data_IF_529792473352
#
_entry.id   IF_529792473352
#
_cell.length_a   1.000
_cell.length_b   1.000
_cell.length_c   1.000
_cell.angle_alpha   90.00
_cell.angle_beta   90.00
_cell.angle_gamma   90.00
#
_symmetry.space_group_name_H-M   'P 1'
#
loop_
_entity.id
_entity.type
_entity.pdbx_description
1 polymer ?
#
# COMPACT_ATOMS: atom_id res chain seq x y z
N UNK A 1 -20.04 11.37 74.55
CA UNK A 1 -20.53 10.64 72.95
C UNK A 1 -19.52 10.90 71.93
N UNK A 2 -18.22 11.67 72.27
CA UNK A 2 -17.26 11.95 70.80
C UNK A 2 -16.19 11.41 70.49
N UNK A 3 -15.87 10.10 71.34
CA UNK A 3 -14.64 9.98 71.08
C UNK A 3 -14.33 8.50 70.50
N UNK A 4 -15.90 7.84 69.99
CA UNK A 4 -15.56 6.77 69.34
C UNK A 4 -16.31 7.09 67.82
N UNK A 5 -16.07 8.60 67.38
CA UNK A 5 -16.55 8.94 66.07
C UNK A 5 -15.15 9.53 65.30
N UNK A 6 -14.46 9.86 66.12
CA UNK A 6 -13.04 10.38 65.42
C UNK A 6 -12.03 9.57 65.16
N UNK A 7 -12.68 7.85 65.25
CA UNK A 7 -11.65 6.68 65.01
C UNK A 7 -12.26 6.27 63.41
N UNK A 8 -13.10 6.20 63.58
CA UNK A 8 -13.74 6.33 62.35
C UNK A 8 -13.30 6.90 60.63
N UNK A 9 -13.68 8.54 61.51
CA UNK A 9 -13.14 9.08 60.46
C UNK A 9 -12.11 9.32 60.25
N UNK A 10 -10.94 8.70 61.05
CA UNK A 10 -9.34 9.38 60.62
C UNK A 10 -9.00 7.74 59.52
N UNK A 11 -9.97 6.65 60.13
CA UNK A 11 -9.80 5.18 58.86
C UNK A 11 -9.79 5.41 57.65
N UNK A 12 -11.22 5.83 57.30
CA UNK A 12 -12.23 6.56 56.25
C UNK A 12 -11.27 7.41 55.47
N UNK A 13 -10.07 8.70 55.97
CA UNK A 13 -9.20 9.47 55.87
C UNK A 13 -7.92 8.98 55.08
N UNK A 14 -7.82 7.85 55.76
CA UNK A 14 -6.43 7.07 54.96
C UNK A 14 -6.56 6.09 53.93
N UNK A 15 -7.69 5.75 54.03
CA UNK A 15 -8.28 5.01 52.50
C UNK A 15 -8.52 5.89 51.39
N UNK A 16 -8.47 6.90 51.54
CA UNK A 16 -9.32 7.71 50.33
C UNK A 16 -7.54 8.05 49.77
N UNK A 17 -6.63 8.50 50.64
CA UNK A 17 -5.17 8.65 50.09
C UNK A 17 -4.69 8.03 49.67
N UNK A 18 -4.99 6.61 49.70
CA UNK A 18 -3.67 5.29 49.12
C UNK A 18 -4.64 4.80 47.51
N UNK A 19 -6.08 6.16 47.05
CA UNK A 19 -7.04 5.75 46.18
C UNK A 19 -6.12 6.58 44.94
N UNK A 20 -4.90 7.69 45.10
CA UNK A 20 -4.79 8.24 43.63
C UNK A 20 -3.42 7.05 43.01
N UNK A 21 -4.09 5.98 42.20
CA UNK A 21 -3.45 4.92 41.02
C UNK A 21 -2.87 6.39 40.04
N UNK A 22 -1.22 6.19 40.40
CA UNK A 22 -0.56 6.89 39.66
C UNK A 22 -0.93 6.45 37.97
N UNK A 23 -2.13 7.60 37.38
CA UNK A 23 -2.06 7.65 35.81
C UNK A 23 -0.40 7.74 35.47
N UNK A 24 -0.24 6.83 34.97
CA UNK A 24 0.67 7.31 33.76
C UNK A 24 0.82 7.99 32.86
N UNK A 25 1.30 9.43 32.73
CA UNK A 25 1.07 10.35 31.97
C UNK A 25 2.01 10.27 31.15
N UNK A 26 1.93 9.52 29.82
CA UNK A 26 2.77 9.34 28.55
C UNK A 26 3.29 10.61 28.12
N UNK A 27 4.45 11.12 27.68
CA UNK A 27 4.86 12.80 27.03
C UNK A 27 4.41 12.19 25.36
N UNK A 28 4.14 13.21 24.54
CA UNK A 28 4.04 12.90 23.09
C UNK A 28 5.22 12.51 22.62
N UNK A 29 6.25 12.73 22.76
CA UNK A 29 7.81 11.97 22.46
C UNK A 29 7.53 10.62 23.04
N UNK A 30 7.02 10.25 23.54
CA UNK A 30 7.58 8.70 24.31
C UNK A 30 5.84 7.89 23.25
N UNK A 31 4.67 8.59 22.87
CA UNK A 31 3.95 7.86 22.08
C UNK A 31 4.40 7.90 20.74
N UNK A 32 5.01 9.48 20.40
CA UNK A 32 5.19 9.48 18.80
C UNK A 32 6.08 8.70 18.37
N UNK A 33 6.31 8.31 16.87
CA UNK A 33 7.01 7.78 16.56
C UNK A 33 8.50 8.33 16.56
N UNK A 34 8.48 9.68 16.00
CA UNK A 34 8.88 10.90 16.35
C UNK A 34 9.79 11.14 17.81
N UNK A 35 10.69 10.93 18.35
CA UNK A 35 11.50 10.98 19.63
C UNK A 35 11.34 12.25 19.94
N UNK A 36 10.82 13.48 19.90
CA UNK A 36 11.31 14.48 19.81
C UNK A 36 9.66 15.78 19.71
N UNK A 37 9.93 16.99 20.74
CA UNK A 37 8.82 17.83 20.47
C UNK A 37 7.91 18.02 19.47
N UNK A 38 6.61 18.04 19.26
CA UNK A 38 5.93 18.43 18.04
C UNK A 38 6.56 19.83 17.32
N UNK A 39 6.68 20.80 18.54
CA UNK A 39 6.88 22.13 17.86
C UNK A 39 8.48 22.56 17.48
N UNK A 40 8.95 21.59 17.61
CA UNK A 40 10.71 21.46 17.01
C UNK A 40 10.28 20.67 15.39
N UNK A 41 11.02 21.75 15.02
CA UNK A 41 10.81 20.95 13.27
C UNK A 41 12.08 21.55 12.37
N UNK A 42 13.53 21.49 13.64
CA UNK A 42 14.48 21.42 13.50
C UNK A 42 15.12 19.70 12.41
N UNK A 43 14.77 19.22 11.58
CA UNK A 43 14.76 18.19 10.62
C UNK A 43 16.14 18.11 10.50
N UNK A 44 17.64 17.85 10.94
CA UNK A 44 18.53 17.75 10.07
C UNK A 44 18.45 16.63 8.72
N UNK A 45 17.87 16.43 7.79
CA UNK A 45 18.14 15.56 6.59
C UNK A 45 19.45 15.40 6.32
N UNK A 46 20.48 14.40 7.31
CA UNK A 46 21.92 14.13 6.64
C UNK A 46 21.79 13.63 5.59
N UNK A 47 22.46 14.22 4.35
CA UNK A 47 22.90 13.69 3.18
C UNK A 47 21.77 13.92 1.74
N UNK A 48 21.97 14.21 0.80
CA UNK A 48 21.74 14.09 -0.83
C UNK A 48 20.50 13.24 -0.68
N UNK A 49 19.46 13.15 -1.38
CA UNK A 49 18.53 12.30 -2.26
C UNK A 49 19.43 11.55 -3.19
N UNK A 50 19.86 10.55 -3.26
CA UNK A 50 20.40 10.19 -4.25
C UNK A 50 19.92 8.65 -4.98
N UNK A 51 19.09 8.80 -6.25
CA UNK A 51 18.89 7.94 -6.66
C UNK A 51 20.10 6.65 -7.47
N UNK A 52 19.54 5.57 -7.42
CA UNK A 52 19.90 4.56 -8.60
C UNK A 52 20.48 5.12 -9.54
N UNK A 53 21.65 5.62 -10.28
CA UNK A 53 22.01 5.24 -11.62
C UNK A 53 22.62 4.27 -12.72
N UNK A 54 22.06 3.27 -12.14
CA UNK A 54 22.22 2.09 -12.79
C UNK A 54 21.02 1.56 -13.71
N UNK A 55 22.08 0.93 -14.88
CA UNK A 55 20.79 0.81 -16.04
C UNK A 55 20.01 -0.67 -15.52
N UNK A 56 18.72 -0.53 -16.41
CA UNK A 56 18.00 -2.15 -16.50
C UNK A 56 19.51 -2.87 -16.78
N UNK A 57 18.97 -4.43 -15.14
CA UNK A 57 19.80 -5.44 -15.42
C UNK A 57 21.11 -5.22 -14.78
N UNK A 58 21.52 -4.20 -14.44
CA UNK A 58 22.66 -4.21 -13.32
C UNK A 58 22.74 -4.09 -11.73
N UNK A 59 21.26 -4.16 -11.64
CA UNK A 59 20.50 -3.83 -10.20
C UNK A 59 20.02 -4.95 -9.81
N UNK A 60 20.29 -5.28 -8.21
CA UNK A 60 19.26 -6.60 -7.84
C UNK A 60 18.32 -6.18 -7.42
N UNK A 61 17.13 -7.14 -7.61
CA UNK A 61 15.34 -6.78 -7.25
C UNK A 61 14.97 -6.78 -6.13
N UNK A 62 14.17 -5.81 -5.90
CA UNK A 62 14.48 -5.21 -4.33
C UNK A 62 12.43 -6.42 -4.42
N UNK A 63 12.78 -6.74 -3.41
CA UNK A 63 11.56 -7.75 -2.50
C UNK A 63 10.47 -6.86 -2.41
N UNK A 64 8.64 -7.43 -2.97
CA UNK A 64 7.74 -6.64 -2.63
C UNK A 64 7.54 -6.43 -1.00
N UNK A 65 6.82 -5.08 -0.59
CA UNK A 65 6.47 -4.55 0.36
C UNK A 65 5.38 -5.79 0.72
N UNK A 66 4.56 -6.38 0.44
CA UNK A 66 3.67 -7.00 0.98
C UNK A 66 2.70 -7.89 -0.59
N UNK A 67 1.86 -8.34 -0.43
CA UNK A 67 1.72 -9.50 -1.33
C UNK A 67 0.53 -8.87 -2.55
N UNK A 68 0.86 -8.80 -3.53
CA UNK A 68 0.46 -7.60 -4.49
C UNK A 68 0.75 -6.23 -4.56
N UNK A 69 1.80 -5.63 -3.41
CA UNK A 69 1.56 -4.64 -3.58
C UNK A 69 2.69 -4.05 -5.23
N UNK A 70 2.47 -2.95 -6.01
CA UNK A 70 3.60 -2.52 -6.57
C UNK A 70 5.17 -2.70 -6.57
N UNK A 71 5.70 -3.00 -7.31
CA UNK A 71 7.77 -3.61 -7.17
C UNK A 71 7.90 -2.28 -7.05
N UNK A 72 8.78 -1.60 -6.64
CA UNK A 72 9.79 -1.34 -6.33
C UNK A 72 10.63 -1.19 -7.54
N UNK A 73 11.15 -0.32 -8.40
CA UNK A 73 11.79 -0.13 -9.54
C UNK A 73 13.40 0.28 -8.90
N UNK A 74 14.21 -0.98 -9.74
CA UNK A 74 15.62 -0.87 -8.51
C UNK A 74 16.34 -1.01 -9.53
N UNK A 75 16.07 0.05 -10.80
CA UNK A 75 17.37 0.89 -12.14
C UNK A 75 16.35 2.56 -12.23
N UNK A 76 17.82 2.84 -12.70
CA UNK A 76 17.01 4.71 -13.28
C UNK A 76 15.97 4.52 -14.17
N UNK A 77 15.36 5.56 -13.74
CA UNK A 77 13.99 5.66 -14.59
C UNK A 77 14.27 7.22 -15.75
N UNK A 78 15.40 8.03 -15.37
CA UNK A 78 15.80 9.56 -15.95
C UNK A 78 15.19 9.80 -17.36
N UNK A 79 15.34 8.05 -17.90
CA UNK A 79 15.32 8.67 -19.52
C UNK A 79 13.91 8.07 -19.79
N UNK A 80 13.27 7.13 -18.76
CA UNK A 80 11.84 6.32 -19.55
C UNK A 80 11.00 7.32 -19.20
N UNK A 81 10.91 8.71 -18.43
CA UNK A 81 10.13 9.56 -18.70
C UNK A 81 10.22 10.95 -18.84
N UNK A 82 9.02 11.83 -18.76
CA UNK A 82 7.50 11.61 -18.71
C UNK A 82 6.82 10.03 -20.03
N UNK A 83 5.57 9.14 -19.24
CA UNK A 83 5.22 8.60 -20.10
C UNK A 83 4.06 9.55 -21.04
N UNK A 84 3.96 9.37 -22.16
CA UNK A 84 2.91 9.81 -23.24
C UNK A 84 2.43 8.79 -23.40
N UNK A 85 1.03 9.31 -23.97
CA UNK A 85 -0.21 8.40 -24.39
C UNK A 85 0.28 8.02 -25.52
N UNK A 86 1.26 8.25 -25.78
CA UNK A 86 1.65 7.98 -27.60
C UNK A 86 2.93 6.95 -27.09
N UNK A 87 3.58 6.80 -26.23
CA UNK A 87 4.78 6.93 -26.08
C UNK A 87 5.17 5.96 -24.31
N UNK A 88 5.70 4.92 -24.49
CA UNK A 88 6.10 4.27 -22.90
C UNK A 88 7.13 3.58 -23.23
N UNK A 89 8.32 3.47 -22.89
CA UNK A 89 9.31 3.11 -22.63
C UNK A 89 9.90 1.77 -21.93
N UNK A 90 8.75 1.90 -20.94
CA UNK A 90 9.06 0.75 -20.32
C UNK A 90 8.29 -0.39 -20.36
N UNK A 91 7.45 -0.02 -21.64
CA UNK A 91 6.71 -1.67 -22.41
C UNK A 91 7.71 -2.21 -23.21
N UNK A 92 8.92 -1.64 -23.60
CA UNK A 92 10.10 -1.90 -24.45
C UNK A 92 10.16 -2.88 -23.91
N UNK A 93 10.44 -2.72 -22.82
CA UNK A 93 11.49 -3.68 -21.83
C UNK A 93 9.87 -4.84 -21.02
N UNK A 94 9.08 -4.38 -20.73
CA UNK A 94 8.16 -4.73 -19.83
C UNK A 94 7.33 -5.20 -20.53
N UNK A 95 6.77 -5.52 -21.52
CA UNK A 95 5.75 -5.94 -22.49
C UNK A 95 6.14 -7.68 -22.37
N UNK A 96 4.97 -8.20 -22.50
CA UNK A 96 4.84 -9.69 -22.42
C UNK A 96 5.44 -9.67 -23.79
N UNK A 97 5.24 -9.49 -25.14
CA UNK A 97 5.68 -9.51 -26.01
C UNK A 97 7.54 -9.49 -26.42
N UNK A 98 7.96 -8.38 -25.77
CA UNK A 98 9.39 -8.10 -25.37
C UNK A 98 10.18 -8.55 -24.34
N UNK A 99 9.51 -8.73 -23.06
CA UNK A 99 9.82 -8.81 -21.89
C UNK A 99 10.89 -10.14 -22.15
N UNK A 100 11.32 -11.58 -22.10
CA UNK A 100 11.54 -12.66 -22.41
C UNK A 100 12.94 -12.18 -23.39
N UNK A 101 13.13 -11.23 -24.34
CA UNK A 101 14.39 -11.08 -25.25
C UNK A 101 14.85 -9.97 -24.28
N UNK A 102 14.45 -8.87 -23.84
CA UNK A 102 15.12 -7.89 -22.48
C UNK A 102 15.47 -8.13 -21.78
N UNK A 103 15.42 -9.61 -20.81
CA UNK A 103 16.08 -10.03 -20.00
C UNK A 103 14.79 -9.64 -18.80
N UNK A 104 13.59 -8.89 -19.12
CA UNK A 104 13.07 -8.42 -18.10
C UNK A 104 11.71 -9.12 -17.72
N UNK A 105 11.29 -8.83 -16.10
CA UNK A 105 10.05 -9.29 -16.41
C UNK A 105 8.88 -8.89 -16.83
N UNK A 106 7.86 -9.72 -17.22
CA UNK A 106 6.50 -8.84 -18.08
C UNK A 106 5.90 -8.37 -17.08
N UNK A 107 4.97 -7.20 -17.71
CA UNK A 107 4.02 -6.96 -16.82
C UNK A 107 2.85 -7.88 -16.30
N UNK A 108 1.60 -8.25 -15.47
CA UNK A 108 1.40 -9.62 -14.86
C UNK A 108 -0.15 -9.31 -15.76
N UNK A 109 -0.57 -10.07 -15.78
CA UNK A 109 -1.92 -10.68 -15.85
C UNK A 109 -3.03 -9.00 -15.89
N UNK A 110 -2.85 -8.71 -14.56
CA UNK A 110 -3.72 -8.08 -13.73
C UNK A 110 -3.55 -6.87 -14.92
N UNK A 111 -2.34 -5.97 -15.28
CA UNK A 111 -1.82 -5.26 -16.24
C UNK A 111 -2.61 -5.21 -17.87
N UNK A 112 -3.11 -6.84 -17.90
CA UNK A 112 -3.01 -6.83 -19.19
C UNK A 112 -5.25 -6.71 -19.80
N UNK A 113 -5.80 -6.13 -18.33
CA UNK A 113 -7.18 -6.60 -18.36
C UNK A 113 -7.57 -5.30 -17.37
N UNK A 114 -8.72 -4.29 -17.86
CA UNK A 114 -9.76 -3.65 -17.58
C UNK A 114 -10.72 -4.35 -16.59
N UNK A 115 -10.45 -3.97 -15.30
CA UNK A 115 -11.54 -3.65 -14.12
C UNK A 115 -12.68 -3.31 -14.08
N UNK A 116 -12.71 -2.11 -15.13
CA UNK A 116 -14.22 -1.12 -15.13
C UNK A 116 -15.30 -1.68 -15.71
N UNK A 117 -16.32 -1.95 -15.53
CA UNK A 117 -17.33 -2.40 -15.47
C UNK A 117 -17.81 -1.94 -17.05
N UNK A 118 -18.44 -3.02 -18.08
CA UNK A 118 -18.96 -2.44 -18.93
C UNK A 118 -20.34 -1.71 -18.77
N UNK A 119 -20.92 -0.52 -19.08
CA UNK A 119 -22.08 -0.19 -18.36
C UNK A 119 -22.88 -0.12 -19.50
N UNK A 120 -23.64 -0.57 -19.55
CA UNK A 120 -24.88 -0.12 -20.98
C UNK A 120 -26.56 0.00 -20.47
N UNK A 121 -27.23 0.88 -20.66
CA UNK A 121 -28.73 0.69 -20.65
C UNK A 121 -29.74 -0.26 -21.42
N UNK A 122 -30.10 -1.45 -21.25
CA UNK A 122 -31.38 -2.12 -21.71
C UNK A 122 -32.47 -2.26 -20.97
N UNK A 123 -33.49 -1.76 -22.00
CA UNK A 123 -34.96 -2.01 -21.25
C UNK A 123 -35.55 -0.80 -20.06
N UNK A 124 -34.55 0.45 -20.23
CA UNK A 124 -34.43 1.35 -18.84
C UNK A 124 -33.86 0.74 -17.89
N UNK A 125 -33.79 -0.58 -17.93
CA UNK A 125 -32.50 -0.40 -16.72
C UNK A 125 -30.99 -0.78 -17.13
N UNK A 126 -30.36 -0.36 -15.74
CA UNK A 126 -28.88 0.09 -16.04
C UNK A 126 -27.87 -1.55 -15.93
N UNK A 127 -27.23 -1.68 -16.61
CA UNK A 127 -26.54 -3.10 -16.74
C UNK A 127 -25.36 -2.59 -16.52
N UNK A 128 -24.38 -3.44 -15.79
CA UNK A 128 -23.30 -3.59 -15.72
C UNK A 128 -22.98 -5.30 -15.94
N UNK A 129 -22.07 -5.58 -16.94
CA UNK A 129 -21.26 -6.49 -17.29
C UNK A 129 -22.11 -7.30 -18.50
N UNK A 130 -23.51 -7.10 -18.53
CA UNK A 130 -24.64 -7.26 -18.97
C UNK A 130 -25.18 -8.00 -17.65
N UNK A 131 -25.64 -7.61 -16.75
CA UNK A 131 -26.12 -8.07 -15.39
C UNK A 131 -26.62 -6.86 -14.91
N UNK A 132 -28.02 -6.90 -14.69
CA UNK A 132 -28.73 -6.09 -13.90
C UNK A 132 -28.54 -6.23 -12.84
N UNK A 133 -28.31 -5.06 -11.70
CA UNK A 133 -28.20 -5.09 -10.23
C UNK A 133 -28.88 -3.79 -9.26
N UNK A 134 -29.03 -4.53 -8.20
CA UNK A 134 -29.62 -3.88 -7.09
C UNK A 134 -29.20 -3.13 -6.72
N UNK A 135 -27.80 -2.83 -5.86
CA UNK A 135 -26.97 -2.34 -5.25
C UNK A 135 -25.76 -2.19 -6.02
N UNK A 136 -24.98 -1.32 -5.85
CA UNK A 136 -23.52 -1.15 -5.91
C UNK A 136 -22.47 -1.83 -5.91
N UNK A 137 -22.80 -2.51 -4.17
CA UNK A 137 -21.96 -3.78 -3.45
C UNK A 137 -22.56 -4.73 -4.65
N UNK A 138 -23.01 -5.17 -5.04
CA UNK A 138 -23.48 -6.56 -5.70
C UNK A 138 -22.29 -6.94 -7.09
N UNK A 139 -21.95 -6.00 -7.67
CA UNK A 139 -21.07 -5.90 -8.61
C UNK A 139 -20.10 -6.61 -8.60
N UNK A 140 -19.79 -7.87 -9.29
CA UNK A 140 -18.40 -8.26 -9.08
C UNK A 140 -17.56 -8.11 -10.17
N UNK A 141 -16.54 -7.38 -9.58
CA UNK A 141 -15.83 -7.43 -10.62
C UNK A 141 -15.18 -7.90 -11.64
N UNK A 142 -15.24 -8.07 -13.04
CA UNK A 142 -14.81 -8.65 -14.27
C UNK A 142 -13.60 -7.61 -14.88
N UNK A 143 -12.77 -9.00 -15.15
CA UNK A 143 -11.95 -8.77 -15.98
C UNK A 143 -12.23 -8.51 -17.20
N UNK A 144 -11.48 -7.45 -18.31
CA UNK A 144 -11.78 -7.36 -19.64
C UNK A 144 -10.85 -7.03 -20.10
N UNK A 145 -10.11 -8.55 -21.11
CA UNK A 145 -9.32 -8.58 -21.62
C UNK A 145 -8.47 -7.31 -22.77
N UNK A 146 -7.16 -7.11 -22.67
CA UNK A 146 -6.81 -5.70 -23.17
C UNK A 146 -5.64 -6.67 -24.36
N UNK A 147 -5.71 -6.29 -25.89
CA UNK A 147 -4.35 -6.71 -26.52
C UNK A 147 -3.41 -6.04 -26.34
N UNK A 148 -3.00 -4.87 -25.48
CA UNK A 148 -2.03 -5.01 -24.81
C UNK A 148 -1.95 -4.72 -23.13
N UNK A 149 -1.10 -3.69 -22.67
CA UNK A 149 -1.52 -2.68 -20.74
C UNK A 149 -3.00 -1.82 -21.28
N UNK A 150 -3.41 -2.20 -20.21
CA UNK A 150 -4.92 -1.80 -20.22
C UNK A 150 -4.53 -0.11 -19.86
N UNK A 151 -5.13 0.92 -20.51
CA UNK A 151 -5.16 1.88 -20.33
C UNK A 151 -5.23 2.53 -19.07
N UNK A 152 -6.24 1.73 -18.11
CA UNK A 152 -6.06 2.30 -16.65
C UNK A 152 -4.52 2.17 -15.66
N UNK A 153 -4.11 1.44 -16.32
CA UNK A 153 -2.45 0.55 -15.72
C UNK A 153 -1.04 1.48 -16.59
N UNK A 154 -1.78 2.21 -17.87
CA UNK A 154 -0.33 2.46 -18.45
C UNK A 154 0.70 3.50 -18.28
N UNK A 155 0.38 4.54 -17.09
CA UNK A 155 1.06 4.88 -16.66
C UNK A 155 2.14 4.68 -15.69
N UNK A 156 2.76 4.03 -15.56
CA UNK A 156 3.66 3.15 -14.33
C UNK A 156 3.88 3.83 -13.33
N UNK A 157 4.68 5.27 -13.78
CA UNK A 157 4.93 5.79 -12.67
C UNK A 157 3.91 6.64 -11.63
N UNK A 158 2.27 5.88 -11.58
CA UNK A 158 1.36 6.06 -11.00
C UNK A 158 1.59 5.26 -9.71
N UNK A 159 2.55 4.67 -9.71
CA UNK A 159 2.17 3.30 -8.58
C UNK A 159 3.53 2.64 -8.51
N UNK A 160 4.77 2.58 -9.58
CA UNK A 160 5.61 1.68 -9.07
C UNK A 160 7.10 3.18 -8.99
N UNK A 161 7.41 3.51 -8.19
CA UNK A 161 8.30 4.51 -7.24
C UNK A 161 9.76 3.70 -7.54
N UNK A 162 10.82 4.34 -8.49
CA UNK A 162 12.45 4.21 -8.21
C UNK A 162 12.51 4.33 -6.07
N UNK A 163 13.87 3.92 -5.63
CA UNK A 163 14.44 4.16 -4.43
C UNK A 163 15.46 4.89 -4.52
N UNK A 164 15.55 5.60 -3.53
CA UNK A 164 16.77 6.45 -3.28
C UNK A 164 17.55 5.45 -2.75
N UNK A 165 18.87 5.96 -2.55
CA UNK A 165 20.11 4.90 -1.89
C UNK A 165 20.03 4.90 -0.40
N UNK A 166 19.02 6.09 0.12
CA UNK A 166 18.89 7.13 1.57
C UNK A 166 18.49 5.68 2.60
N UNK A 167 19.17 5.58 3.46
CA UNK A 167 18.53 4.68 4.85
C UNK A 167 17.16 4.97 5.20
N UNK A 168 16.37 4.57 5.31
CA UNK A 168 14.82 5.40 6.04
C UNK A 168 15.31 6.16 7.54
N UNK A 169 14.81 7.15 7.59
CA UNK A 169 15.27 7.99 9.39
C UNK A 169 14.64 7.75 10.29
N UNK A 170 13.40 6.66 10.03
CA UNK A 170 13.14 5.60 11.52
C UNK A 170 13.13 4.14 10.57
N UNK A 171 13.11 3.59 11.61
CA UNK A 171 13.14 1.87 10.80
C UNK A 171 11.38 1.24 11.28
N UNK A 172 11.33 1.22 10.10
CA UNK A 172 9.82 0.10 9.96
C UNK A 172 9.99 -1.21 10.22
N UNK A 173 8.92 -1.49 11.42
CA UNK A 173 8.61 -2.75 11.64
C UNK A 173 7.79 -3.81 11.50
N UNK A 174 7.01 -3.13 10.10
CA UNK A 174 6.19 -3.48 9.58
C UNK A 174 6.79 -4.95 8.85
N UNK A 175 5.80 -5.88 8.84
CA UNK A 175 6.60 -7.79 8.46
C UNK A 175 5.41 -8.02 7.62
N UNK A 176 5.57 -7.92 6.66
CA UNK A 176 4.87 -8.49 5.08
C UNK A 176 3.80 -9.95 5.30
N UNK A 177 2.74 -10.35 5.67
CA UNK A 177 2.81 -11.48 5.24
C UNK A 177 2.39 -11.67 3.58
N UNK A 178 2.76 -13.01 3.49
CA UNK A 178 2.51 -13.57 1.93
C UNK A 178 2.14 -15.17 1.97
N UNK A 179 0.54 -15.03 1.69
CA UNK A 179 0.25 -16.30 1.31
C UNK A 179 0.90 -17.52 0.75
N UNK A 180 1.66 -17.37 -0.10
CA UNK A 180 2.51 -18.15 -0.87
C UNK A 180 3.97 -17.42 -1.00
N UNK A 181 5.24 -18.73 -0.72
CA UNK A 181 6.63 -17.95 -1.05
C UNK A 181 6.46 -17.25 -2.89
N UNK A 182 5.38 -17.41 -3.81
CA UNK A 182 5.52 -17.04 -5.09
C UNK A 182 4.99 -15.55 -5.60
N UNK A 183 4.29 -14.91 -3.91
CA UNK A 183 3.52 -13.97 -3.92
C UNK A 183 4.91 -12.83 -3.59
N UNK A 184 6.16 -13.27 -3.61
CA UNK A 184 6.64 -12.34 -2.68
C UNK A 184 7.77 -11.79 -4.31
N UNK A 185 7.07 -12.17 -5.26
CA UNK A 185 8.04 -12.08 -6.39
C UNK A 185 6.81 -12.19 -7.71
N UNK A 186 5.65 -12.19 -7.67
CA UNK A 186 4.75 -12.32 -8.75
C UNK A 186 3.81 -11.78 -7.50
N UNK A 187 2.75 -11.33 -8.85
CA UNK A 187 1.13 -11.20 -8.25
C UNK A 187 0.58 -11.89 -8.73
N UNK A 188 -0.26 -12.57 -7.93
CA UNK A 188 -1.91 -13.86 -8.14
C UNK A 188 -3.12 -12.41 -8.40
N UNK A 189 -2.87 -11.59 -7.95
CA UNK A 189 -4.55 -10.29 -8.08
C UNK A 189 -5.50 -10.66 -9.07
N UNK A 190 -4.95 -10.71 -10.35
CA UNK A 190 -5.88 -10.72 -11.10
C UNK A 190 -6.79 -12.29 -11.07
N UNK A 191 -6.22 -13.32 -10.27
CA UNK A 191 -6.92 -14.67 -10.41
C UNK A 191 -7.53 -14.74 -8.81
N UNK A 192 -7.31 -13.42 -8.10
CA UNK A 192 -8.30 -13.55 -6.54
C UNK A 192 -8.98 -11.94 -6.02
N UNK A 193 -8.95 -11.63 -7.14
CA UNK A 193 -9.67 -10.22 -7.30
C UNK A 193 -10.71 -10.12 -6.48
N UNK A 194 -12.18 -11.44 -6.47
CA UNK A 194 -13.32 -11.47 -6.01
C UNK A 194 -13.44 -12.20 -4.36
N UNK A 195 -11.76 -12.30 -4.23
CA UNK A 195 -11.52 -13.70 -3.13
C UNK A 195 -12.30 -12.60 -1.49
N UNK A 196 -12.77 -13.52 -0.79
CA UNK A 196 -13.73 -12.55 0.56
C UNK A 196 -15.05 -11.96 0.27
N UNK A 197 -15.41 -11.78 -1.10
CA UNK A 197 -16.76 -11.13 -1.61
C UNK A 197 -18.23 -11.95 -1.49
N UNK A 198 -18.29 -11.96 -0.47
CA UNK A 198 -19.66 -12.92 -0.04
C UNK A 198 -20.94 -12.66 -0.78
N UNK A 199 -21.59 -12.79 -1.51
CA UNK A 199 -23.13 -12.50 -2.28
C UNK A 199 -24.17 -13.26 -1.46
N UNK A 200 -25.43 -12.32 -1.13
CA UNK A 200 -26.67 -12.71 -1.40
C UNK A 200 -27.18 -12.57 -2.68
N UNK A 201 -27.26 -14.23 -3.67
CA UNK A 201 -27.58 -13.58 -4.80
C UNK A 201 -29.14 -14.17 -4.93
#
# INVERSE_FOLDING_TARGET
MLKNSLLSVMMVGIILMLGCASTKVFTEEELGVRKSDLYKEDLKINGSVEYSSKAPGESIRIKRSYENAPPLIPHSVEDFLPIKKDSNMCLECHAPAYAKDAGAIPTPKSHLVSYRPITSLKDGVMQKNGSNFKNTSDIQTKAHKRSGVSADRFNCSLCHVPQSNNKPLVKNEFKADFRSKKDMNSSNLADILNEGVSYQK
#
